data_IF_122220016779
#
_entry.id   IF_122220016779
#
_cell.length_a   1.000
_cell.length_b   1.000
_cell.length_c   1.000
_cell.angle_alpha   90.00
_cell.angle_beta   90.00
_cell.angle_gamma   90.00
#
_symmetry.space_group_name_H-M   'P 1'
#
loop_
_entity.id
_entity.type
_entity.pdbx_description
1 polymer ?
#
# COMPACT_ATOMS: atom_id res chain seq x y z
N UNK A 1 -26.73 40.67 -15.71
CA UNK A 1 -27.62 39.61 -15.32
C UNK A 1 -27.47 38.28 -15.10
N UNK A 2 -27.13 37.64 -14.40
CA UNK A 2 -26.87 37.81 -13.12
C UNK A 2 -25.76 36.73 -12.09
N UNK A 3 -25.40 37.39 -11.02
CA UNK A 3 -25.12 36.75 -9.39
C UNK A 3 -24.01 35.75 -9.86
N UNK A 4 -22.74 35.93 -9.62
CA UNK A 4 -22.04 35.02 -8.49
C UNK A 4 -20.92 35.96 -7.68
N UNK A 5 -21.53 35.18 -6.32
CA UNK A 5 -21.18 35.81 -5.23
C UNK A 5 -19.73 35.90 -5.09
N UNK A 6 -19.07 37.14 -4.65
CA UNK A 6 -18.00 37.76 -4.04
C UNK A 6 -17.65 37.36 -2.86
N UNK A 7 -16.54 36.63 -2.12
CA UNK A 7 -16.76 36.89 -0.88
C UNK A 7 -15.59 38.09 -0.61
N UNK A 8 -16.13 39.36 0.13
CA UNK A 8 -15.10 40.11 0.83
C UNK A 8 -14.45 40.02 2.44
N UNK A 9 -13.53 40.21 2.59
CA UNK A 9 -13.02 39.88 3.53
C UNK A 9 -13.91 41.42 4.69
N UNK A 10 -14.28 41.33 5.76
CA UNK A 10 -14.38 42.10 7.08
C UNK A 10 -13.45 42.48 7.29
N UNK A 11 -13.09 43.65 7.44
CA UNK A 11 -13.04 44.76 8.47
C UNK A 11 -11.93 44.79 9.71
N UNK A 12 -10.65 45.49 9.27
CA UNK A 12 -9.66 45.56 10.75
C UNK A 12 -10.35 46.75 11.64
N UNK A 13 -10.75 46.40 12.85
CA UNK A 13 -11.12 47.39 14.07
C UNK A 13 -9.71 47.44 14.69
N UNK A 14 -9.25 48.56 14.91
CA UNK A 14 -8.16 49.13 15.87
C UNK A 14 -8.85 50.20 16.67
N UNK A 15 -9.16 50.21 18.14
CA UNK A 15 -9.35 50.98 18.70
C UNK A 15 -8.22 50.82 19.96
N UNK A 16 -7.24 51.64 20.10
CA UNK A 16 -6.45 52.16 21.23
C UNK A 16 -7.14 52.69 22.56
N UNK A 17 -6.82 52.62 23.73
CA UNK A 17 -6.96 53.08 25.07
C UNK A 17 -6.15 52.12 25.93
N UNK A 18 -4.73 53.13 26.44
CA UNK A 18 -4.29 52.67 27.35
C UNK A 18 -4.74 52.81 29.10
N UNK A 19 -3.62 51.31 29.36
CA UNK A 19 -3.28 52.32 30.65
C UNK A 19 -2.09 51.02 31.05
N UNK A 20 -0.37 51.48 32.03
CA UNK A 20 -0.30 50.79 32.83
C UNK A 20 0.43 49.75 32.81
N UNK A 21 1.56 49.20 32.26
CA UNK A 21 3.30 49.32 32.97
C UNK A 21 3.23 48.39 33.99
N UNK A 22 4.17 47.72 34.26
CA UNK A 22 5.79 47.38 33.54
C UNK A 22 6.32 46.11 34.00
N UNK A 23 7.38 45.26 33.13
CA UNK A 23 8.47 44.30 33.43
C UNK A 23 9.14 44.27 34.45
N UNK A 24 9.72 43.31 34.18
CA UNK A 24 11.03 42.82 35.19
C UNK A 24 10.56 41.20 35.94
N UNK A 25 10.76 40.11 35.54
CA UNK A 25 12.19 39.45 34.80
C UNK A 25 13.34 38.89 36.45
N UNK A 26 13.39 37.74 36.29
CA UNK A 26 14.54 37.56 37.04
C UNK A 26 14.54 36.51 38.35
N UNK A 27 14.72 35.54 38.38
CA UNK A 27 15.72 34.61 39.00
C UNK A 27 16.10 33.92 40.44
N UNK A 28 16.33 33.08 40.39
CA UNK A 28 17.20 31.67 41.29
C UNK A 28 16.55 31.89 43.04
N UNK A 29 16.51 30.53 42.89
CA UNK A 29 16.73 30.19 44.93
C UNK A 29 17.70 31.06 45.46
N UNK A 30 16.71 30.70 46.56
CA UNK A 30 17.23 30.85 48.00
C UNK A 30 16.10 30.25 49.73
N UNK A 31 16.27 29.26 49.79
CA UNK A 31 16.55 28.45 51.39
C UNK A 31 15.15 29.47 52.28
N UNK A 32 14.82 29.06 52.99
CA UNK A 32 14.55 28.45 54.23
C UNK A 32 13.26 29.00 54.80
N UNK A 33 12.38 28.77 55.26
CA UNK A 33 11.47 29.30 56.43
C UNK A 33 10.44 28.34 57.07
N UNK A 34 10.14 27.38 57.10
CA UNK A 34 9.52 26.62 58.60
C UNK A 34 7.88 27.48 58.53
N UNK A 35 6.86 25.99 58.23
CA UNK A 35 6.15 25.88 59.40
C UNK A 35 5.76 25.44 60.06
N UNK A 36 5.41 25.99 61.56
CA UNK A 36 5.49 25.63 62.66
C UNK A 36 3.91 24.21 63.08
N UNK A 37 4.23 23.68 63.94
CA UNK A 37 4.04 22.60 64.62
C UNK A 37 3.13 23.11 65.73
N UNK A 38 1.62 22.95 66.24
CA UNK A 38 1.17 23.00 67.85
C UNK A 38 1.36 21.38 68.38
N UNK A 39 1.67 21.93 69.73
CA UNK A 39 2.29 20.98 70.61
C UNK A 39 1.03 20.37 71.35
N UNK A 40 1.14 18.77 71.38
CA UNK A 40 0.22 18.16 72.36
C UNK A 40 0.23 18.79 73.99
N UNK A 41 -0.75 18.86 74.43
CA UNK A 41 -0.86 18.52 76.15
C UNK A 41 -1.72 17.61 76.63
N UNK A 42 -1.09 16.90 77.62
CA UNK A 42 -1.35 15.59 78.20
C UNK A 42 -1.69 16.22 79.69
N UNK A 43 -3.26 15.75 80.27
CA UNK A 43 -3.14 16.13 81.76
C UNK A 43 -4.41 16.49 82.24
N UNK A 44 -5.32 15.81 83.00
CA UNK A 44 -6.09 16.15 83.75
C UNK A 44 -7.08 17.42 83.71
N UNK A 45 -8.51 16.57 83.77
CA UNK A 45 -9.63 17.24 84.48
C UNK A 45 -10.33 16.43 84.79
N UNK A 46 -11.03 16.13 86.13
CA UNK A 46 -12.13 15.30 86.69
C UNK A 46 -13.39 15.77 86.55
N UNK A 47 -14.19 15.12 86.36
CA UNK A 47 -15.76 14.84 86.59
C UNK A 47 -16.81 16.06 86.72
N UNK A 48 -17.84 15.73 85.64
CA UNK A 48 -19.00 15.78 86.32
C UNK A 48 -20.01 15.36 85.39
N UNK A 49 -20.87 14.63 86.18
CA UNK A 49 -21.90 13.71 85.46
C UNK A 49 -22.75 14.62 85.63
N UNK A 50 -23.48 14.39 83.70
CA UNK A 50 -24.94 15.00 84.03
C UNK A 50 -25.82 13.62 82.68
N UNK A 51 -26.91 13.24 83.36
CA UNK A 51 -27.63 12.34 83.30
C UNK A 51 -28.28 12.47 82.22
N UNK A 52 -28.39 12.57 81.34
CA UNK A 52 -29.51 12.47 80.25
C UNK A 52 -30.27 11.06 80.17
N UNK A 53 -31.49 11.35 80.45
CA UNK A 53 -32.37 10.44 80.53
C UNK A 53 -32.47 9.73 79.38
N UNK A 54 -32.45 8.39 79.09
CA UNK A 54 -32.98 7.53 77.77
C UNK A 54 -34.36 7.44 77.99
N UNK A 55 -34.65 7.79 76.70
CA UNK A 55 -36.26 7.45 76.47
C UNK A 55 -35.93 6.24 75.24
N UNK A 56 -36.82 5.29 75.93
CA UNK A 56 -36.75 4.06 75.35
C UNK A 56 -38.05 4.40 74.46
N UNK A 57 -37.78 4.27 73.63
CA UNK A 57 -38.42 3.90 72.10
C UNK A 57 -38.03 2.93 71.84
N UNK A 58 -38.83 1.94 71.60
CA UNK A 58 -38.29 0.47 70.82
C UNK A 58 -38.14 0.27 69.62
N UNK A 59 -37.06 0.91 68.84
CA UNK A 59 -36.35 1.29 67.54
C UNK A 59 -36.71 0.07 67.49
N UNK A 60 -37.64 -0.40 66.56
CA UNK A 60 -37.67 -1.92 66.05
C UNK A 60 -36.47 -1.98 64.96
N UNK A 61 -35.68 -3.29 65.75
CA UNK A 61 -34.16 -3.30 65.28
C UNK A 61 -34.91 -4.54 63.75
N UNK A 62 -34.68 -3.39 62.55
CA UNK A 62 -34.90 -4.48 61.28
C UNK A 62 -34.19 -5.70 61.15
N UNK A 63 -34.89 -6.85 61.65
CA UNK A 63 -34.55 -8.11 61.76
C UNK A 63 -33.78 -8.34 60.47
N UNK A 64 -32.35 -8.67 60.08
CA UNK A 64 -31.60 -8.22 59.08
C UNK A 64 -32.10 -9.95 58.54
N UNK A 65 -32.92 -9.99 57.44
CA UNK A 65 -33.97 -11.16 57.00
C UNK A 65 -33.12 -11.99 56.30
N UNK A 66 -32.46 -13.38 57.29
CA UNK A 66 -31.71 -13.77 57.00
C UNK A 66 -31.72 -15.12 55.28
N UNK A 67 -33.09 -14.97 55.22
CA UNK A 67 -32.99 -15.36 53.81
C UNK A 67 -32.88 -14.28 52.09
N UNK A 68 -32.90 -13.48 52.52
CA UNK A 68 -32.28 -12.05 51.72
C UNK A 68 -30.52 -12.52 51.04
N UNK A 69 -29.85 -12.54 52.36
CA UNK A 69 -28.51 -12.87 52.71
C UNK A 69 -28.23 -14.18 51.93
N UNK A 70 -29.01 -15.37 51.90
CA UNK A 70 -28.76 -16.66 51.74
C UNK A 70 -29.00 -16.40 49.88
N UNK A 71 -30.10 -15.22 49.65
CA UNK A 71 -30.24 -15.23 47.86
C UNK A 71 -29.22 -14.50 47.47
N UNK A 72 -28.72 -13.34 48.05
CA UNK A 72 -27.09 -12.82 47.63
C UNK A 72 -26.26 -13.51 47.33
N UNK A 73 -25.96 -14.31 48.95
CA UNK A 73 -24.66 -15.39 48.50
C UNK A 73 -24.85 -16.31 47.31
N UNK A 74 -25.80 -16.85 46.96
CA UNK A 74 -26.51 -18.05 46.06
C UNK A 74 -26.14 -16.89 44.45
N UNK A 75 -26.57 -15.96 43.86
CA UNK A 75 -26.38 -14.87 43.27
C UNK A 75 -24.54 -14.22 43.34
N UNK A 76 -24.12 -14.41 44.26
CA UNK A 76 -22.69 -14.00 44.15
C UNK A 76 -22.05 -15.37 43.89
N UNK A 77 -22.35 -16.53 44.17
CA UNK A 77 -21.89 -18.23 43.76
C UNK A 77 -22.00 -18.17 42.65
N UNK A 78 -23.40 -18.41 41.62
CA UNK A 78 -23.68 -18.19 40.55
C UNK A 78 -23.05 -16.97 39.42
N UNK A 79 -22.76 -15.78 40.07
CA UNK A 79 -22.16 -14.81 39.11
C UNK A 79 -20.57 -15.38 39.03
N UNK A 80 -19.66 -15.62 40.54
CA UNK A 80 -18.19 -16.23 40.22
C UNK A 80 -18.28 -17.94 39.98
N UNK A 81 -19.42 -18.63 39.29
CA UNK A 81 -19.41 -19.99 38.54
C UNK A 81 -19.62 -19.22 36.78
N UNK A 82 -20.23 -18.02 36.34
CA UNK A 82 -20.46 -17.39 35.30
C UNK A 82 -19.13 -16.89 34.80
N UNK A 83 -18.17 -15.90 35.62
CA UNK A 83 -17.37 -16.01 35.55
C UNK A 83 -16.05 -16.88 35.57
N UNK A 84 -16.04 -17.87 36.40
CA UNK A 84 -15.59 -18.99 35.51
C UNK A 84 -15.41 -19.49 34.54
N UNK A 85 -16.92 -19.92 34.22
CA UNK A 85 -17.06 -19.84 32.57
C UNK A 85 -16.16 -19.41 31.75
N UNK A 86 -17.08 -18.25 31.63
CA UNK A 86 -16.32 -17.09 30.91
C UNK A 86 -14.79 -17.19 30.92
N UNK A 87 -14.13 -17.25 32.04
CA UNK A 87 -12.60 -16.93 32.12
C UNK A 87 -11.95 -18.81 31.59
N UNK A 88 -12.49 -19.63 31.35
CA UNK A 88 -12.19 -20.93 31.20
C UNK A 88 -12.37 -20.90 29.39
N UNK A 89 -13.50 -20.07 28.89
CA UNK A 89 -13.76 -19.86 27.19
C UNK A 89 -12.90 -18.87 26.93
N UNK A 90 -12.19 -18.07 27.34
CA UNK A 90 -11.86 -16.64 26.83
C UNK A 90 -10.25 -17.49 26.82
N UNK A 91 -9.77 -18.49 28.04
CA UNK A 91 -8.92 -18.74 27.84
C UNK A 91 -8.13 -19.89 26.29
N UNK A 92 -9.22 -20.49 26.14
CA UNK A 92 -9.32 -21.29 25.12
C UNK A 92 -9.12 -20.55 23.68
N UNK A 93 -10.18 -19.47 23.84
CA UNK A 93 -9.93 -18.80 22.38
C UNK A 93 -8.11 -17.83 22.64
N UNK A 94 -7.65 -17.56 23.51
CA UNK A 94 -6.64 -17.06 23.76
C UNK A 94 -5.40 -18.01 23.18
N UNK A 95 -5.16 -19.42 23.50
CA UNK A 95 -4.63 -20.70 23.31
C UNK A 95 -4.65 -20.57 21.82
N UNK A 96 -5.75 -20.65 21.09
CA UNK A 96 -5.89 -20.99 19.80
C UNK A 96 -5.43 -19.52 19.41
N UNK A 97 -5.31 -18.19 19.89
CA UNK A 97 -5.40 -17.00 18.75
C UNK A 97 -3.76 -16.95 19.16
N UNK A 98 -2.72 -17.73 19.72
CA UNK A 98 -1.66 -17.78 19.69
C UNK A 98 -0.62 -18.72 18.91
N UNK A 99 -1.50 -20.04 18.59
CA UNK A 99 -1.32 -20.84 17.76
C UNK A 99 -1.19 -20.50 16.57
N UNK A 100 -2.43 -19.26 15.94
CA UNK A 100 -2.92 -18.75 14.65
C UNK A 100 -1.51 -17.68 14.56
N UNK A 101 -1.20 -17.05 15.25
CA UNK A 101 0.15 -16.38 15.41
C UNK A 101 0.94 -16.82 14.94
N UNK A 102 1.29 -18.36 15.48
CA UNK A 102 2.45 -18.76 15.27
C UNK A 102 2.32 -19.48 13.94
N UNK A 103 1.46 -19.98 13.52
CA UNK A 103 1.19 -20.43 11.88
C UNK A 103 1.15 -19.31 11.10
N UNK A 104 0.51 -17.66 11.43
CA UNK A 104 1.01 -17.13 10.19
C UNK A 104 2.35 -16.59 9.91
N UNK A 105 3.20 -16.91 11.46
CA UNK A 105 4.37 -16.19 10.97
C UNK A 105 5.33 -17.38 10.40
N UNK A 106 4.74 -18.51 10.24
CA UNK A 106 5.38 -19.43 9.56
C UNK A 106 5.52 -19.59 8.49
N UNK A 107 3.99 -19.18 7.64
CA UNK A 107 3.42 -19.15 6.90
C UNK A 107 4.26 -18.14 5.62
N UNK A 108 4.49 -16.82 7.05
CA UNK A 108 5.20 -15.42 6.32
C UNK A 108 6.38 -16.33 6.16
N UNK A 109 7.57 -17.02 6.76
CA UNK A 109 8.74 -17.63 6.95
C UNK A 109 8.96 -18.48 5.68
N UNK A 110 8.01 -19.13 5.14
CA UNK A 110 7.55 -19.95 4.25
C UNK A 110 7.76 -19.51 2.41
N UNK A 111 6.83 -18.21 2.61
CA UNK A 111 6.87 -17.39 1.85
C UNK A 111 8.10 -17.01 1.64
N UNK A 112 9.39 -16.50 2.48
CA UNK A 112 10.30 -16.28 2.71
C UNK A 112 11.20 -16.98 1.65
N UNK A 113 11.37 -18.61 2.15
CA UNK A 113 11.95 -19.64 1.32
C UNK A 113 11.95 -19.61 -0.01
N UNK A 114 10.69 -19.21 -0.61
CA UNK A 114 10.10 -19.66 -2.27
C UNK A 114 10.13 -20.69 -2.45
N UNK A 115 9.39 -21.33 -1.28
CA UNK A 115 8.85 -22.88 -1.73
C UNK A 115 7.53 -22.99 -1.85
N UNK A 116 7.07 -23.34 -2.48
CA UNK A 116 5.38 -23.31 -2.72
C UNK A 116 4.85 -24.05 -2.47
N UNK A 117 5.45 -25.73 -2.45
CA UNK A 117 4.16 -26.60 -1.64
C UNK A 117 4.93 -26.53 0.17
N UNK A 118 5.99 -25.60 0.88
CA UNK A 118 5.74 -25.70 2.11
C UNK A 118 4.82 -24.38 1.87
N UNK A 119 4.70 -23.48 1.41
CA UNK A 119 3.98 -22.40 1.49
C UNK A 119 2.48 -22.95 1.35
N UNK A 120 2.17 -23.71 0.89
CA UNK A 120 0.84 -24.39 0.24
C UNK A 120 0.23 -25.28 1.54
N UNK A 121 1.31 -25.94 2.22
CA UNK A 121 1.10 -26.86 3.85
C UNK A 121 0.94 -25.93 4.67
N UNK A 122 1.79 -24.87 4.94
CA UNK A 122 1.50 -23.81 6.08
C UNK A 122 0.40 -23.18 5.81
N UNK A 123 -0.34 -22.68 4.52
CA UNK A 123 -1.31 -22.14 4.28
C UNK A 123 -2.62 -22.86 4.72
N UNK A 124 -3.30 -24.21 4.13
CA UNK A 124 -3.90 -25.64 4.70
C UNK A 124 -3.66 -25.33 6.46
N UNK A 125 -2.41 -25.21 6.93
CA UNK A 125 -2.42 -25.52 8.57
C UNK A 125 -2.84 -24.31 8.99
N UNK A 126 -2.96 -23.19 8.03
CA UNK A 126 -3.27 -21.67 8.71
C UNK A 126 -4.89 -22.01 8.82
N UNK A 127 -5.80 -22.59 7.58
CA UNK A 127 -6.58 -22.38 7.50
C UNK A 127 -7.21 -23.36 8.91
N UNK A 128 -6.83 -24.64 9.28
CA UNK A 128 -7.40 -25.52 9.75
C UNK A 128 -7.18 -25.10 11.51
N UNK A 129 -6.33 -24.07 11.52
CA UNK A 129 -5.64 -23.21 12.64
C UNK A 129 -7.01 -22.32 12.82
N UNK A 130 -7.55 -21.49 11.60
CA UNK A 130 -8.54 -20.60 11.49
C UNK A 130 -10.11 -21.19 11.74
N UNK A 131 -10.04 -22.57 11.43
CA UNK A 131 -11.46 -22.85 12.45
C UNK A 131 -11.20 -23.42 13.27
N UNK A 132 -9.99 -23.68 13.55
CA UNK A 132 -9.99 -24.24 15.48
C UNK A 132 -10.53 -22.75 16.36
N UNK A 133 -9.75 -21.87 15.98
CA UNK A 133 -10.21 -20.38 16.72
C UNK A 133 -11.62 -19.85 16.21
N UNK A 134 -12.26 -20.05 15.16
CA UNK A 134 -13.83 -19.95 14.97
C UNK A 134 -14.97 -20.67 16.15
N UNK A 135 -14.24 -21.96 15.38
CA UNK A 135 -15.28 -22.97 17.01
C UNK A 135 -14.27 -22.66 18.34
N UNK A 136 -13.24 -21.81 18.93
CA UNK A 136 -13.42 -21.66 20.04
C UNK A 136 -14.26 -20.05 20.23
N UNK A 137 -13.85 -19.34 19.05
CA UNK A 137 -14.68 -18.39 19.39
C UNK A 137 -16.07 -17.93 19.05
N UNK A 138 -16.39 -18.88 18.48
CA UNK A 138 -18.41 -18.98 18.44
C UNK A 138 -19.04 -19.51 19.60
N UNK A 139 -17.81 -20.15 20.76
CA UNK A 139 -18.45 -20.12 22.06
C UNK A 139 -18.67 -19.13 22.94
N UNK A 140 -17.96 -17.83 22.69
CA UNK A 140 -18.11 -16.66 23.38
C UNK A 140 -19.44 -15.57 22.63
N UNK A 141 -19.95 -16.47 21.63
CA UNK A 141 -21.55 -15.39 20.68
C UNK A 141 -22.37 -14.89 21.86
N UNK A 142 -22.22 -15.28 23.31
CA UNK A 142 -23.33 -14.85 24.00
C UNK A 142 -22.52 -13.10 24.48
N UNK A 143 -21.54 -12.87 24.40
CA UNK A 143 -21.16 -11.37 24.28
C UNK A 143 -21.66 -10.50 23.33
N UNK A 144 -22.39 -10.86 22.27
CA UNK A 144 -23.20 -10.49 21.09
C UNK A 144 -23.92 -9.76 21.96
N UNK A 145 -24.75 -9.71 23.03
CA UNK A 145 -25.50 -9.30 23.66
C UNK A 145 -26.09 -7.97 24.52
N UNK A 146 -24.27 -8.24 24.53
CA UNK A 146 -23.71 -7.06 25.49
C UNK A 146 -23.77 -5.89 24.96
N UNK A 147 -24.07 -4.73 24.97
CA UNK A 147 -24.32 -3.50 24.27
C UNK A 147 -22.73 -2.92 23.63
N UNK A 148 -22.23 -2.92 25.14
CA UNK A 148 -20.42 -1.92 24.68
C UNK A 148 -19.60 -3.21 24.13
N UNK A 149 -19.48 -4.45 23.93
CA UNK A 149 -18.66 -5.53 23.50
C UNK A 149 -18.82 -6.13 21.99
N UNK A 150 -20.60 -5.64 21.84
CA UNK A 150 -21.52 -6.43 21.10
C UNK A 150 -20.33 -6.17 19.69
N UNK A 151 -20.02 -4.77 19.59
CA UNK A 151 -19.20 -4.38 18.23
C UNK A 151 -18.02 -5.15 18.17
N UNK A 152 -16.87 -5.24 19.09
CA UNK A 152 -15.69 -6.11 19.07
C UNK A 152 -15.79 -7.07 18.76
N UNK A 153 -16.91 -7.93 19.31
CA UNK A 153 -17.08 -9.59 18.82
C UNK A 153 -17.33 -9.44 17.46
N UNK A 154 -18.42 -8.61 16.71
CA UNK A 154 -19.02 -8.77 14.91
C UNK A 154 -17.79 -8.51 14.39
N UNK A 155 -16.27 -7.63 15.24
CA UNK A 155 -15.24 -7.60 14.21
C UNK A 155 -14.42 -8.27 14.43
N UNK A 156 -14.70 -9.20 15.21
CA UNK A 156 -13.60 -10.38 15.28
C UNK A 156 -14.69 -11.87 14.49
N UNK A 157 -15.73 -11.71 14.07
CA UNK A 157 -16.48 -12.89 13.38
C UNK A 157 -16.17 -11.88 11.80
N UNK A 158 -15.96 -10.80 11.50
CA UNK A 158 -15.88 -10.49 10.24
C UNK A 158 -14.24 -10.62 9.69
N UNK A 159 -13.32 -10.85 10.78
CA UNK A 159 -12.19 -10.36 10.62
C UNK A 159 -11.79 -12.26 10.62
N UNK A 160 -12.01 -13.13 11.39
CA UNK A 160 -12.61 -14.75 10.95
C UNK A 160 -13.26 -14.84 9.49
N UNK A 161 -14.13 -14.82 8.99
CA UNK A 161 -14.53 -14.76 7.51
C UNK A 161 -14.06 -14.30 6.21
N UNK A 162 -13.21 -12.61 6.52
CA UNK A 162 -12.35 -12.35 6.25
C UNK A 162 -10.64 -13.15 5.90
N UNK A 163 -10.33 -13.70 6.76
CA UNK A 163 -8.95 -15.11 6.76
C UNK A 163 -9.25 -16.11 6.56
N UNK A 164 -10.56 -16.62 6.29
CA UNK A 164 -10.72 -17.76 5.80
C UNK A 164 -11.08 -17.58 4.25
N UNK A 165 -11.95 -16.00 3.38
CA UNK A 165 -12.00 -15.89 1.95
C UNK A 165 -9.78 -15.76 2.00
N UNK A 166 -9.48 -14.75 2.41
CA UNK A 166 -7.88 -14.72 1.90
C UNK A 166 -7.05 -16.10 2.09
N UNK A 167 -7.29 -17.05 2.77
CA UNK A 167 -6.46 -18.32 2.91
C UNK A 167 -7.13 -19.29 1.65
N UNK A 168 -8.62 -19.19 1.07
CA UNK A 168 -8.70 -19.75 0.07
C UNK A 168 -8.08 -19.02 -1.18
N UNK A 169 -8.58 -17.79 -1.35
CA UNK A 169 -7.77 -17.09 -2.27
C UNK A 169 -5.90 -17.28 -2.52
N UNK A 170 -5.54 -17.32 -1.22
CA UNK A 170 -4.34 -17.90 -0.87
C UNK A 170 -4.05 -19.25 -1.76
N UNK A 171 -5.00 -20.20 -1.43
CA UNK A 171 -4.77 -21.50 -2.16
C UNK A 171 -4.92 -21.41 -3.34
N UNK A 172 -6.09 -21.20 -4.01
CA UNK A 172 -6.31 -20.67 -5.49
C UNK A 172 -5.17 -20.17 -6.04
N UNK A 173 -4.55 -19.35 -6.06
CA UNK A 173 -3.61 -18.83 -6.17
C UNK A 173 -1.97 -18.93 -6.39
N UNK A 174 -1.85 -20.38 -5.23
CA UNK A 174 -0.95 -21.01 -5.14
C UNK A 174 -1.22 -22.05 -6.22
N UNK A 175 -2.20 -22.67 -6.36
CA UNK A 175 -2.55 -23.37 -7.48
C UNK A 175 -2.31 -23.62 -8.68
N UNK A 176 -2.77 -22.02 -9.22
CA UNK A 176 -2.48 -21.41 -9.97
C UNK A 176 -1.19 -21.25 -10.76
N UNK A 177 -0.79 -20.72 -9.30
CA UNK A 177 1.33 -20.50 -9.49
C UNK A 177 1.87 -21.87 -9.90
N UNK A 178 1.41 -22.66 -9.19
CA UNK A 178 2.49 -24.23 -9.10
C UNK A 178 2.97 -24.73 -10.42
N UNK A 179 2.02 -24.45 -11.58
CA UNK A 179 2.51 -25.13 -12.90
C UNK A 179 3.84 -24.43 -13.63
N UNK A 180 4.13 -23.08 -13.04
CA UNK A 180 4.25 -22.00 -13.65
C UNK A 180 5.66 -21.46 -12.46
N UNK A 181 5.69 -22.02 -11.39
CA UNK A 181 6.82 -22.24 -10.32
C UNK A 181 7.98 -21.23 -10.45
N UNK A 182 8.43 -22.57 -11.06
CA UNK A 182 10.49 -22.82 -11.53
C UNK A 182 10.65 -21.08 -12.53
N UNK A 183 9.75 -20.30 -13.46
CA UNK A 183 9.91 -19.46 -14.02
C UNK A 183 9.39 -17.81 -13.07
N UNK A 184 8.90 -18.29 -12.59
CA UNK A 184 8.78 -17.45 -11.06
C UNK A 184 9.85 -17.59 -10.10
N UNK A 185 10.81 -18.20 -10.12
CA UNK A 185 11.64 -18.40 -9.38
C UNK A 185 11.30 -18.55 -8.13
N UNK A 186 10.45 -19.73 -7.89
CA UNK A 186 9.86 -20.54 -6.84
C UNK A 186 10.22 -22.01 -6.97
N UNK A 187 10.59 -23.21 -5.73
CA UNK A 187 10.75 -24.11 -6.02
C UNK A 187 10.02 -24.59 -5.33
N UNK A 188 9.97 -26.34 -6.55
CA UNK A 188 9.09 -27.27 -6.42
C UNK A 188 9.85 -28.65 -5.83
N UNK A 189 8.90 -29.57 -5.11
CA UNK A 189 9.45 -30.68 -4.52
C UNK A 189 9.55 -31.45 -5.54
N UNK A 190 11.18 -31.79 -5.74
CA UNK A 190 11.11 -33.02 -6.76
C UNK A 190 11.57 -32.58 -8.32
N UNK A 191 11.72 -30.87 -8.51
CA UNK A 191 12.76 -30.76 -9.49
C UNK A 191 13.86 -29.66 -8.44
N UNK A 192 15.14 -30.18 -9.05
CA UNK A 192 15.73 -29.10 -9.00
C UNK A 192 16.46 -28.16 -9.41
N UNK A 193 16.44 -26.62 -8.73
CA UNK A 193 16.44 -26.05 -9.31
C UNK A 193 17.15 -25.75 -10.34
N UNK A 194 17.32 -26.66 -11.61
CA UNK A 194 18.03 -26.33 -12.85
C UNK A 194 17.20 -25.19 -13.38
N UNK A 195 18.05 -23.94 -13.19
CA UNK A 195 18.46 -22.63 -13.83
C UNK A 195 18.49 -23.37 -15.18
N UNK A 196 17.52 -23.24 -15.94
CA UNK A 196 17.46 -23.76 -17.31
C UNK A 196 17.66 -22.48 -18.02
N UNK A 197 19.01 -21.90 -18.20
CA UNK A 197 18.78 -20.48 -18.87
C UNK A 197 17.51 -20.32 -20.07
N UNK A 198 16.36 -19.93 -19.45
CA UNK A 198 15.41 -19.77 -20.19
C UNK A 198 15.69 -18.29 -20.88
N UNK A 199 15.81 -18.25 -22.55
CA UNK A 199 16.15 -16.99 -23.11
C UNK A 199 14.77 -15.97 -22.31
N UNK A 200 15.30 -15.07 -22.92
CA UNK A 200 14.00 -13.44 -22.29
C UNK A 200 12.62 -14.14 -23.35
N UNK A 201 12.72 -14.78 -24.92
CA UNK A 201 11.91 -15.21 -25.45
C UNK A 201 11.21 -16.34 -24.98
N UNK A 202 11.50 -17.26 -24.48
CA UNK A 202 11.06 -18.39 -23.41
C UNK A 202 10.22 -18.08 -22.56
N UNK A 203 10.15 -17.25 -22.08
CA UNK A 203 9.65 -16.55 -20.99
C UNK A 203 8.22 -15.75 -21.13
N UNK A 204 8.66 -14.93 -22.50
CA UNK A 204 7.69 -14.76 -22.67
C UNK A 204 6.55 -15.35 -23.50
N UNK A 205 6.91 -16.73 -24.51
CA UNK A 205 6.09 -17.34 -25.31
C UNK A 205 5.60 -18.13 -23.93
N UNK A 206 6.13 -18.29 -22.95
CA UNK A 206 5.40 -19.39 -21.87
C UNK A 206 3.81 -18.23 -21.34
N UNK A 207 4.88 -16.66 -21.06
CA UNK A 207 3.18 -15.85 -20.50
C UNK A 207 2.21 -16.00 -21.14
N UNK A 208 2.33 -15.71 -22.62
CA UNK A 208 1.88 -16.01 -23.66
C UNK A 208 0.12 -17.15 -23.49
N UNK A 209 1.34 -18.19 -23.39
CA UNK A 209 0.99 -19.54 -23.32
C UNK A 209 0.35 -19.55 -22.48
N UNK A 210 0.56 -19.28 -20.88
CA UNK A 210 -0.41 -19.07 -19.63
C UNK A 210 -1.52 -18.42 -19.39
N UNK A 211 -1.57 -17.33 -19.74
CA UNK A 211 -2.84 -15.91 -19.76
C UNK A 211 -4.19 -17.01 -20.06
N UNK A 212 -4.56 -17.38 -21.29
CA UNK A 212 -5.42 -18.07 -21.25
C UNK A 212 -6.18 -19.38 -20.15
N UNK A 213 -4.83 -20.08 -19.78
CA UNK A 213 -5.59 -20.63 -18.62
C UNK A 213 -5.47 -19.81 -17.18
N UNK A 214 -4.71 -18.73 -16.71
CA UNK A 214 -5.18 -17.72 -15.71
C UNK A 214 -6.36 -17.13 -15.91
N UNK A 215 -6.81 -16.52 -16.77
CA UNK A 215 -8.12 -15.75 -17.11
C UNK A 215 -9.57 -16.50 -16.25
N UNK A 216 -9.69 -17.75 -16.17
CA UNK A 216 -10.58 -18.45 -15.69
C UNK A 216 -10.31 -18.08 -14.09
N UNK A 217 -9.32 -18.56 -13.63
CA UNK A 217 -9.00 -18.84 -12.38
C UNK A 217 -8.62 -17.12 -11.64
N UNK A 218 -8.33 -16.07 -12.38
CA UNK A 218 -9.00 -15.02 -11.94
C UNK A 218 -10.11 -14.72 -11.96
N UNK A 219 -11.27 -14.79 -12.34
CA UNK A 219 -12.64 -14.48 -11.90
C UNK A 219 -12.84 -15.24 -10.58
N UNK A 220 -12.30 -16.39 -10.60
CA UNK A 220 -12.34 -17.24 -8.98
C UNK A 220 -12.00 -16.82 -7.84
N UNK A 221 -10.86 -16.32 -8.58
CA UNK A 221 -9.61 -15.50 -7.42
C UNK A 221 -10.30 -14.01 -7.42
N UNK A 222 -10.91 -12.95 -8.05
CA UNK A 222 -11.36 -11.70 -7.77
C UNK A 222 -12.90 -12.20 -6.64
N UNK A 223 -13.98 -12.63 -6.85
CA UNK A 223 -14.99 -13.36 -6.30
C UNK A 223 -14.38 -13.72 -5.02
N UNK A 224 -13.13 -14.45 -4.72
CA UNK A 224 -12.68 -15.05 -3.34
C UNK A 224 -12.41 -12.77 -2.39
N UNK A 225 -11.50 -12.53 -3.58
CA UNK A 225 -11.23 -11.24 -2.82
C UNK A 225 -12.00 -10.67 -2.94
N UNK A 226 -13.06 -10.04 -3.29
CA UNK A 226 -14.49 -9.34 -3.28
C UNK A 226 -15.47 -9.72 -1.94
N UNK A 227 -15.58 -11.25 -1.62
CA UNK A 227 -16.06 -11.48 -0.25
C UNK A 227 -15.07 -11.05 1.07
N UNK A 228 -13.86 -11.41 0.79
CA UNK A 228 -12.69 -10.66 1.70
C UNK A 228 -12.96 -9.31 2.21
N UNK A 229 -13.23 -8.35 0.74
CA UNK A 229 -12.96 -6.79 1.31
C UNK A 229 -14.30 -6.70 2.06
N UNK A 230 -15.58 -7.13 1.22
CA UNK A 230 -16.80 -6.88 1.92
C UNK A 230 -17.15 -7.27 3.08
N UNK A 231 -15.95 -8.23 3.82
CA UNK A 231 -16.02 -8.74 4.93
C UNK A 231 -15.25 -7.46 6.50
N UNK A 232 -14.18 -7.39 5.48
CA UNK A 232 -13.54 -6.33 6.18
C UNK A 232 -13.96 -4.76 6.16
N UNK A 233 -14.48 -4.51 5.05
CA UNK A 233 -15.15 -3.15 5.13
C UNK A 233 -16.30 -2.94 6.45
N UNK A 234 -16.53 -4.08 7.03
CA UNK A 234 -17.42 -3.88 8.15
C UNK A 234 -16.51 -3.71 9.35
N UNK A 235 -15.58 -3.56 9.29
CA UNK A 235 -14.52 -3.84 10.73
C UNK A 235 -14.39 -2.09 10.91
N UNK A 236 -14.02 -1.53 12.02
CA UNK A 236 -13.90 -0.05 12.31
C UNK A 236 -12.44 0.35 12.82
N UNK A 237 -12.04 0.46 12.41
CA UNK A 237 -10.30 0.82 12.90
C UNK A 237 -10.40 1.77 14.17
N UNK A 238 -11.50 2.86 14.22
CA UNK A 238 -11.40 3.56 15.25
C UNK A 238 -12.03 3.10 16.80
N UNK A 239 -12.41 1.60 16.39
CA UNK A 239 -13.18 0.89 18.07
C UNK A 239 -11.43 0.75 18.50
N UNK A 240 -10.42 0.57 17.95
CA UNK A 240 -9.27 0.06 18.35
C UNK A 240 -8.37 0.84 19.16
N UNK A 241 -7.67 0.88 20.20
CA UNK A 241 -7.00 1.97 20.87
C UNK A 241 -5.55 2.46 19.75
N UNK A 242 -4.89 3.59 19.60
CA UNK A 242 -3.58 3.77 19.14
C UNK A 242 -2.83 2.83 19.25
N UNK A 243 -2.54 2.03 20.41
CA UNK A 243 -1.60 1.10 20.91
C UNK A 243 -1.87 0.67 21.99
N UNK A 244 -1.71 -1.03 21.93
CA UNK A 244 -1.21 -1.33 23.06
C UNK A 244 -0.10 -2.70 22.94
N UNK A 245 0.39 -2.70 24.60
CA UNK A 245 1.62 -3.17 24.89
C UNK A 245 2.79 -2.86 23.98
N UNK A 246 2.76 -2.22 23.32
CA UNK A 246 4.15 -1.47 21.93
C UNK A 246 3.54 -1.75 21.15
N UNK A 247 2.39 -2.00 20.79
CA UNK A 247 2.01 -2.42 19.33
C UNK A 247 0.99 -1.24 19.21
N UNK A 248 1.39 -0.70 17.95
CA UNK A 248 0.61 0.29 16.96
C UNK A 248 -0.61 -0.77 16.49
N UNK A 249 -2.01 -0.65 17.13
CA UNK A 249 -2.71 -1.88 16.66
C UNK A 249 -3.75 -0.94 15.16
N UNK A 250 -4.54 0.51 15.68
CA UNK A 250 -5.21 1.36 14.28
C UNK A 250 -4.31 1.04 13.88
N UNK A 251 -2.75 1.49 13.20
CA UNK A 251 -2.13 1.97 12.31
C UNK A 251 -1.57 0.62 11.82
N UNK A 252 -1.60 -0.50 11.88
CA UNK A 252 -1.35 -2.09 11.26
C UNK A 252 -2.39 -1.55 11.00
N UNK A 253 -4.02 -2.11 11.49
CA UNK A 253 -5.41 -2.48 11.03
C UNK A 253 -5.59 -1.73 9.87
N UNK A 254 -5.34 -0.02 9.70
CA UNK A 254 -5.58 0.71 8.63
C UNK A 254 -4.67 0.06 7.42
N UNK A 255 -3.21 0.18 7.82
CA UNK A 255 -2.47 -0.46 6.17
C UNK A 255 -2.69 -1.66 6.18
N UNK A 256 -3.67 -2.92 6.81
CA UNK A 256 -3.88 -3.96 6.26
C UNK A 256 -5.14 -3.68 5.73
N UNK A 257 -5.80 -2.67 5.91
CA UNK A 257 -7.38 -2.57 5.37
C UNK A 257 -6.98 -2.17 3.52
N UNK A 258 -5.70 -0.85 4.18
CA UNK A 258 -5.69 0.40 2.68
C UNK A 258 -4.70 -1.00 1.30
N UNK A 259 -3.92 -2.30 1.90
CA UNK A 259 -3.27 -2.83 1.00
C UNK A 259 -4.13 -3.63 0.78
N UNK A 260 -5.35 -4.35 1.42
CA UNK A 260 -6.34 -5.18 0.84
C UNK A 260 -7.31 -4.45 -0.45
N UNK A 261 -7.56 -3.26 -0.30
CA UNK A 261 -8.45 -2.28 -1.03
C UNK A 261 -7.57 -2.66 -2.44
N UNK A 262 -6.55 -1.69 -2.30
CA UNK A 262 -5.29 -1.60 -2.89
C UNK A 262 -5.31 -2.43 -4.48
N UNK A 263 -4.97 -3.99 -3.34
CA UNK A 263 -5.16 -5.27 -3.86
C UNK A 263 -6.34 -6.07 -4.52
N UNK A 264 -7.16 -5.62 -4.56
CA UNK A 264 -8.52 -5.68 -4.89
C UNK A 264 -8.54 -4.77 -6.08
N UNK A 265 -8.47 -3.67 -5.97
CA UNK A 265 -8.52 -2.55 -7.14
C UNK A 265 -7.65 -3.02 -8.30
N UNK A 266 -6.35 -3.16 -7.82
CA UNK A 266 -5.30 -3.87 -9.23
C UNK A 266 -6.32 -5.42 -9.70
N UNK A 267 -6.43 -5.74 -8.73
CA UNK A 267 -7.15 -7.76 -9.41
C UNK A 267 -8.34 -6.80 -10.37
N UNK A 268 -9.39 -6.11 -10.33
CA UNK A 268 -10.72 -5.76 -11.19
C UNK A 268 -10.08 -5.11 -12.10
N UNK A 269 -9.30 -3.92 -11.85
CA UNK A 269 -8.75 -3.27 -13.25
C UNK A 269 -7.44 -3.83 -13.78
N UNK A 270 -6.55 -4.78 -13.53
CA UNK A 270 -5.83 -5.63 -14.44
C UNK A 270 -6.97 -6.86 -15.01
N UNK A 271 -7.85 -7.02 -14.72
CA UNK A 271 -8.70 -8.35 -15.27
C UNK A 271 -9.06 -8.01 -16.55
N UNK A 272 -9.50 -6.54 -17.09
CA UNK A 272 -9.60 -6.55 -18.50
C UNK A 272 -8.26 -6.58 -19.07
N UNK A 273 -7.55 -6.24 -18.77
CA UNK A 273 -5.96 -5.70 -19.60
C UNK A 273 -5.21 -6.97 -19.63
N UNK A 274 -5.47 -8.60 -18.84
CA UNK A 274 -5.30 -10.00 -19.57
C UNK A 274 -6.00 -10.38 -19.74
N UNK A 275 -7.56 -10.11 -19.99
CA UNK A 275 -8.57 -10.73 -20.70
C UNK A 275 -8.07 -10.02 -22.57
N UNK A 276 -7.72 -8.82 -22.46
CA UNK A 276 -7.02 -8.54 -23.62
C UNK A 276 -5.27 -8.68 -23.89
N UNK A 277 -4.67 -9.24 -23.17
CA UNK A 277 -3.15 -9.52 -23.13
C UNK A 277 -2.86 -9.83 -24.10
N UNK A 278 -3.61 -10.70 -25.32
CA UNK A 278 -3.29 -12.11 -26.29
C UNK A 278 -3.25 -10.56 -27.51
N UNK A 279 -4.42 -10.40 -27.29
CA UNK A 279 -4.46 -8.82 -28.24
C UNK A 279 -3.63 -7.82 -28.29
N UNK A 280 -2.45 -7.72 -26.88
CA UNK A 280 -1.75 -6.34 -26.71
C UNK A 280 -0.07 -6.84 -27.36
N UNK A 281 -0.14 -8.01 -26.82
CA UNK A 281 1.15 -9.08 -26.91
C UNK A 281 0.79 -9.42 -28.80
N UNK A 282 -0.03 -9.62 -29.33
CA UNK A 282 0.38 -9.50 -31.07
C UNK A 282 0.15 -11.31 -30.67
N UNK A 283 -0.89 -11.94 -30.58
CA UNK A 283 -0.66 -13.25 -30.35
C UNK A 283 -0.85 -13.89 -31.49
N UNK A 284 -2.38 -13.66 -32.11
CA UNK A 284 -2.99 -14.24 -33.03
C UNK A 284 -2.53 -13.62 -34.23
N UNK A 285 -1.97 -12.22 -34.28
CA UNK A 285 -1.33 -11.77 -35.30
C UNK A 285 -0.55 -10.10 -34.96
N UNK A 286 0.30 -9.61 -35.52
CA UNK A 286 1.37 -8.58 -34.86
C UNK A 286 0.40 -7.43 -34.90
N UNK A 287 1.36 -6.56 -34.04
CA UNK A 287 0.48 -5.78 -33.42
C UNK A 287 1.84 -4.32 -33.75
N UNK A 288 1.16 -3.30 -34.27
CA UNK A 288 2.43 -2.09 -34.25
C UNK A 288 1.73 -0.59 -33.25
N UNK A 289 2.60 -0.27 -32.64
CA UNK A 289 2.43 0.22 -31.94
C UNK A 289 3.51 1.74 -31.74
N UNK A 290 2.91 2.85 -31.12
CA UNK A 290 3.64 3.89 -31.04
C UNK A 290 3.92 3.78 -29.97
N UNK A 291 5.20 4.10 -29.71
CA UNK A 291 5.49 4.36 -28.45
C UNK A 291 6.18 6.16 -28.15
N UNK A 292 5.22 6.69 -26.94
CA UNK A 292 5.29 8.68 -27.26
C UNK A 292 6.10 8.51 -26.20
N UNK A 293 7.02 9.43 -26.27
CA UNK A 293 8.16 9.45 -25.00
C UNK A 293 7.86 11.44 -24.57
N UNK A 294 7.40 11.44 -23.29
CA UNK A 294 6.87 12.65 -22.58
C UNK A 294 8.19 12.93 -21.42
N UNK A 295 8.37 13.95 -22.14
CA UNK A 295 9.34 14.95 -20.98
C UNK A 295 8.24 15.72 -19.89
N UNK A 296 8.55 15.06 -18.63
CA UNK A 296 7.10 15.89 -17.69
C UNK A 296 7.88 17.15 -17.04
N UNK A 297 9.53 17.61 -17.29
CA UNK A 297 10.18 18.36 -17.19
C UNK A 297 9.96 19.85 -17.80
N UNK A 298 9.58 19.50 -19.08
CA UNK A 298 9.49 20.46 -19.96
C UNK A 298 8.21 20.80 -20.21
N UNK A 299 7.68 21.44 -18.98
CA UNK A 299 6.03 22.22 -18.76
C UNK A 299 5.34 22.51 -19.60
N UNK A 300 4.52 21.83 -20.57
CA UNK A 300 3.66 21.95 -21.31
C UNK A 300 1.85 21.76 -21.34
N UNK A 301 0.96 22.46 -21.61
CA UNK A 301 -0.40 22.28 -20.93
C UNK A 301 -0.55 21.07 -21.14
N UNK A 302 -0.21 20.24 -21.81
CA UNK A 302 -0.54 18.89 -22.06
C UNK A 302 0.34 17.69 -20.87
N UNK A 303 0.80 18.60 -20.06
CA UNK A 303 1.94 17.55 -18.78
C UNK A 303 3.48 17.80 -19.20
N UNK A 304 3.91 17.67 -20.30
CA UNK A 304 4.80 17.41 -20.60
C UNK A 304 5.00 17.90 -22.09
N UNK A 305 6.66 17.62 -22.47
CA UNK A 305 6.66 17.88 -24.13
C UNK A 305 6.60 16.60 -24.55
N UNK A 306 6.26 16.00 -25.54
CA UNK A 306 6.02 15.16 -25.96
C UNK A 306 7.52 15.32 -27.15
N UNK A 307 8.24 14.39 -26.48
CA UNK A 307 10.07 14.62 -27.37
C UNK A 307 10.48 13.82 -28.53
N UNK A 308 10.09 12.68 -28.42
CA UNK A 308 9.71 11.58 -29.58
C UNK A 308 9.01 10.79 -29.47
N UNK A 309 8.91 9.99 -30.76
CA UNK A 309 8.39 8.16 -30.76
C UNK A 309 8.94 7.74 -31.38
N UNK A 310 8.73 6.17 -30.67
CA UNK A 310 9.06 5.00 -31.68
C UNK A 310 7.84 3.89 -32.33
N UNK A 311 7.97 3.24 -33.37
CA UNK A 311 7.16 2.20 -33.59
C UNK A 311 8.10 1.19 -33.63
N UNK A 312 7.16 0.56 -32.90
CA UNK A 312 7.37 -0.99 -32.54
C UNK A 312 6.15 -2.16 -33.11
N UNK A 313 6.57 -3.08 -33.79
CA UNK A 313 6.13 -4.21 -33.55
C UNK A 313 6.10 -5.39 -32.49
N UNK A 314 4.85 -5.46 -32.36
CA UNK A 314 4.83 -6.67 -31.30
C UNK A 314 3.88 -7.92 -31.90
N UNK A 315 4.72 -9.05 -32.24
CA UNK A 315 4.85 -10.74 -32.46
C UNK A 315 4.67 -11.54 -31.60
N UNK A 316 3.85 -12.07 -31.26
CA UNK A 316 4.12 -13.04 -30.27
C UNK A 316 4.90 -12.72 -29.26
N UNK A 317 4.61 -11.38 -28.43
CA UNK A 317 5.30 -10.64 -27.69
C UNK A 317 6.73 -10.31 -27.82
N UNK A 318 7.02 -10.87 -28.65
CA UNK A 318 8.42 -10.02 -29.19
C UNK A 318 8.46 -8.69 -29.49
N UNK A 319 9.04 -7.74 -29.22
CA UNK A 319 8.89 -6.36 -29.37
C UNK A 319 9.70 -5.94 -30.72
N UNK A 320 9.93 -5.89 -31.65
CA UNK A 320 10.93 -5.58 -33.01
C UNK A 320 10.60 -3.96 -33.22
N UNK A 321 11.67 -3.36 -32.55
CA UNK A 321 11.52 -1.70 -33.16
C UNK A 321 11.31 -1.49 -35.02
N UNK A 322 10.77 -0.47 -35.16
CA UNK A 322 11.05 -0.70 -36.54
C UNK A 322 11.49 0.83 -37.02
N UNK A 323 10.98 1.92 -36.56
CA UNK A 323 11.54 3.46 -36.41
C UNK A 323 11.14 3.89 -35.55
N UNK A 324 11.80 5.15 -35.15
CA UNK A 324 12.09 5.74 -33.58
C UNK A 324 12.40 7.51 -34.70
N UNK A 325 11.86 8.29 -34.33
CA UNK A 325 12.77 9.70 -34.80
C UNK A 325 12.28 10.82 -33.54
N UNK A 326 12.45 11.81 -33.74
CA UNK A 326 11.53 13.09 -33.31
C UNK A 326 10.15 13.15 -33.85
N UNK A 327 9.54 13.80 -32.07
CA UNK A 327 8.25 14.04 -33.18
C UNK A 327 7.83 15.39 -33.95
N UNK A 328 8.90 15.87 -34.32
CA UNK A 328 8.62 16.75 -35.18
C UNK A 328 8.79 15.91 -36.94
N UNK A 329 9.21 15.24 -37.11
CA UNK A 329 9.31 14.33 -38.19
C UNK A 329 8.27 13.01 -38.01
N UNK A 330 7.15 13.31 -37.12
CA UNK A 330 5.94 12.38 -37.33
C UNK A 330 5.15 12.38 -38.59
N UNK A 331 5.58 13.68 -39.50
CA UNK A 331 4.79 13.50 -40.94
C UNK A 331 5.10 12.64 -41.64
N UNK A 332 7.01 12.38 -41.63
CA UNK A 332 7.47 11.80 -41.98
C UNK A 332 7.21 10.21 -42.14
N UNK A 333 6.63 10.01 -40.71
CA UNK A 333 6.32 8.33 -40.57
C UNK A 333 6.03 7.66 -41.80
N UNK A 334 4.41 8.52 -42.46
CA UNK A 334 3.77 8.43 -43.61
C UNK A 334 4.66 7.79 -44.72
N UNK A 335 5.91 8.50 -45.06
CA UNK A 335 6.71 8.11 -46.34
C UNK A 335 7.55 6.81 -46.02
N UNK A 336 7.74 6.04 -44.37
CA UNK A 336 7.96 4.56 -44.26
C UNK A 336 7.05 3.55 -44.14
N UNK A 337 5.97 3.62 -45.29
CA UNK A 337 5.14 3.21 -45.22
C UNK A 337 4.34 2.01 -44.33
N UNK A 338 4.25 2.92 -42.88
CA UNK A 338 3.80 2.24 -41.66
C UNK A 338 2.33 3.16 -41.79
N UNK A 339 1.46 2.56 -42.27
CA UNK A 339 0.04 3.17 -42.36
C UNK A 339 -0.83 2.52 -41.49
N UNK A 340 -0.39 2.26 -40.73
CA UNK A 340 -1.46 1.86 -39.44
C UNK A 340 -0.65 1.25 -38.03
N UNK A 341 -1.10 2.10 -37.09
CA UNK A 341 -0.89 1.84 -35.80
C UNK A 341 -2.10 1.37 -35.40
N UNK A 342 -2.10 0.11 -34.46
CA UNK A 342 -2.85 -0.09 -33.42
C UNK A 342 -3.30 -0.13 -32.16
N UNK A 343 -2.11 0.69 -31.53
CA UNK A 343 -1.98 1.66 -30.42
C UNK A 343 -0.79 2.75 -30.08
N UNK A 344 -1.40 3.49 -29.27
CA UNK A 344 -0.47 4.27 -28.72
C UNK A 344 0.36 4.52 -27.16
N UNK A 345 1.24 4.22 -27.19
CA UNK A 345 1.61 4.05 -25.37
C UNK A 345 2.58 5.08 -24.94
N UNK A 346 1.68 6.14 -24.07
CA UNK A 346 2.68 7.29 -23.78
C UNK A 346 4.01 6.68 -22.54
N UNK A 347 4.94 7.15 -22.50
CA UNK A 347 5.92 6.92 -21.12
C UNK A 347 6.43 7.81 -20.87
N UNK A 348 6.48 8.29 -19.67
CA UNK A 348 7.37 9.36 -18.75
C UNK A 348 8.39 9.34 -18.66
N UNK A 349 9.61 10.23 -17.99
CA UNK A 349 10.84 10.27 -17.41
C UNK A 349 10.47 9.39 -16.13
N UNK A 350 9.42 9.21 -15.39
CA UNK A 350 9.40 8.80 -14.42
C UNK A 350 9.40 7.06 -14.12
N UNK A 351 8.58 6.60 -15.19
CA UNK A 351 8.67 5.23 -15.55
C UNK A 351 10.04 4.78 -16.02
N UNK A 352 10.72 5.55 -16.46
CA UNK A 352 11.79 4.95 -16.89
C UNK A 352 13.05 5.40 -15.74
N UNK A 353 12.68 6.14 -14.86
CA UNK A 353 14.01 5.62 -13.30
C UNK A 353 13.45 4.24 -12.49
N UNK A 354 12.02 4.60 -12.19
CA UNK A 354 11.70 3.13 -11.76
C UNK A 354 11.80 1.74 -12.43
N UNK A 355 12.25 1.80 -13.46
CA UNK A 355 13.03 0.72 -14.31
C UNK A 355 14.29 0.41 -13.80
N UNK A 356 14.71 1.60 -13.98
CA UNK A 356 16.44 1.47 -13.62
C UNK A 356 16.38 1.63 -12.47
N UNK A 357 15.53 2.01 -11.47
CA UNK A 357 15.79 1.30 -10.23
C UNK A 357 15.98 0.14 -9.57
N UNK A 358 15.53 -0.74 -10.61
CA UNK A 358 15.33 -2.38 -10.45
C UNK A 358 16.45 -2.47 -11.06
N UNK A 359 16.86 -2.63 -12.60
CA UNK A 359 17.89 -2.93 -13.47
C UNK A 359 19.23 -2.48 -13.60
N UNK A 360 19.25 -1.22 -12.69
CA UNK A 360 20.41 -0.73 -12.31
C UNK A 360 21.32 -0.15 -13.17
N UNK A 361 22.76 0.17 -13.75
CA UNK A 361 23.38 0.96 -14.62
C UNK A 361 22.70 -0.08 -16.01
N UNK A 362 22.61 0.58 -17.23
CA UNK A 362 22.31 0.20 -18.39
C UNK A 362 23.09 0.83 -19.65
N UNK A 363 23.58 0.14 -19.93
CA UNK A 363 24.75 0.57 -21.47
C UNK A 363 23.75 0.76 -22.79
N UNK A 364 24.09 1.71 -23.12
CA UNK A 364 23.15 2.38 -24.44
C UNK A 364 24.05 2.99 -25.37
N UNK A 365 24.19 1.74 -26.90
CA UNK A 365 25.02 1.97 -27.94
C UNK A 365 25.64 3.35 -27.98
N UNK A 366 26.34 4.13 -28.48
CA UNK A 366 27.02 5.13 -29.07
C UNK A 366 25.93 6.37 -27.89
N UNK A 367 25.80 6.18 -26.87
CA UNK A 367 25.83 7.22 -25.68
C UNK A 367 26.05 6.81 -23.96
N UNK A 368 26.86 5.82 -24.05
CA UNK A 368 27.30 5.96 -22.84
C UNK A 368 26.44 4.83 -21.34
N UNK A 369 26.63 5.52 -20.49
CA UNK A 369 25.76 4.54 -19.58
C UNK A 369 25.04 5.49 -18.93
N UNK A 370 23.73 5.14 -18.71
CA UNK A 370 22.44 5.36 -17.49
C UNK A 370 22.04 4.73 -16.61
N UNK A 371 21.63 5.42 -15.42
CA UNK A 371 21.32 4.73 -13.97
C UNK A 371 20.81 5.49 -13.28
N UNK A 372 20.17 5.58 -12.05
CA UNK A 372 19.82 6.17 -11.26
C UNK A 372 20.72 6.91 -9.76
N UNK A 373 21.94 6.48 -10.57
CA UNK A 373 22.86 7.68 -9.26
C UNK A 373 22.37 9.16 -9.35
N UNK A 374 22.06 9.98 -8.22
CA UNK A 374 22.07 11.12 -7.98
C UNK A 374 23.06 11.82 -8.96
N UNK A 375 22.84 12.94 -9.18
CA UNK A 375 24.00 13.65 -10.12
C UNK A 375 23.85 15.13 -8.81
N UNK A 376 24.88 15.83 -8.07
CA UNK A 376 25.02 16.54 -7.27
C UNK A 376 24.45 17.94 -7.81
N UNK A 377 24.76 18.46 -9.38
CA UNK A 377 24.37 19.38 -9.86
C UNK A 377 22.73 19.77 -9.87
N UNK A 378 22.13 18.41 -9.98
CA UNK A 378 20.55 18.62 -10.38
C UNK A 378 19.77 18.15 -8.76
N UNK A 379 20.49 17.49 -8.41
CA UNK A 379 20.00 16.69 -7.31
C UNK A 379 19.20 15.75 -7.68
N UNK A 380 19.12 15.40 -9.28
CA UNK A 380 18.40 14.32 -9.78
C UNK A 380 18.93 13.01 -10.16
N UNK A 381 17.88 12.10 -10.71
CA UNK A 381 18.88 10.69 -11.18
C UNK A 381 19.99 10.84 -12.60
N UNK A 382 20.57 9.97 -12.39
CA UNK A 382 21.60 11.04 -14.00
C UNK A 382 21.15 10.12 -14.95
N UNK A 383 20.19 9.29 -15.57
CA UNK A 383 19.04 9.40 -16.36
C UNK A 383 18.48 10.56 -16.98
N UNK A 384 17.76 11.52 -15.68
CA UNK A 384 17.25 12.56 -16.14
C UNK A 384 18.49 13.54 -16.08
N UNK A 385 19.21 14.07 -15.77
CA UNK A 385 20.24 14.61 -15.91
C UNK A 385 20.80 14.33 -17.02
N UNK A 386 21.38 13.57 -17.74
CA UNK A 386 21.83 13.14 -19.43
C UNK A 386 20.86 13.45 -19.81
N UNK A 387 19.52 13.14 -19.84
CA UNK A 387 18.51 13.13 -21.00
C UNK A 387 18.42 14.81 -21.37
N UNK A 388 17.84 15.64 -19.47
CA UNK A 388 17.99 16.66 -19.80
C UNK A 388 19.04 17.85 -20.51
N UNK A 389 20.90 16.95 -20.07
CA UNK A 389 21.72 17.70 -21.16
C UNK A 389 21.38 17.70 -22.03
N UNK A 390 21.58 16.17 -22.98
CA UNK A 390 20.75 16.16 -24.10
C UNK A 390 19.88 17.35 -24.88
N UNK A 391 18.84 17.55 -24.10
CA UNK A 391 17.78 18.50 -24.14
C UNK A 391 18.10 20.05 -24.08
N UNK A 392 19.32 20.77 -22.98
CA UNK A 392 19.21 21.90 -22.86
C UNK A 392 20.37 22.56 -23.58
N UNK A 393 21.39 22.22 -24.69
CA UNK A 393 21.75 22.64 -25.74
C UNK A 393 21.34 23.22 -26.38
N UNK A 394 21.03 24.56 -26.61
CA UNK A 394 19.93 25.58 -27.24
C UNK A 394 20.97 26.16 -28.18
N UNK A 395 20.81 25.76 -29.05
CA UNK A 395 21.45 27.04 -30.55
C UNK A 395 20.91 27.11 -31.17
N UNK A 396 21.14 28.75 -32.16
CA UNK A 396 20.32 29.21 -33.57
C UNK A 396 21.05 28.06 -34.51
N UNK A 397 20.13 27.58 -35.22
CA UNK A 397 20.50 26.93 -36.42
C UNK A 397 20.53 28.02 -37.56
N UNK A 398 21.84 28.32 -38.00
CA UNK A 398 22.03 29.24 -39.21
C UNK A 398 21.95 28.69 -40.68
N UNK A 399 21.05 28.95 -41.12
CA UNK A 399 21.01 28.27 -42.28
C UNK A 399 21.74 29.44 -43.90
N UNK A 400 22.24 28.88 -44.49
CA UNK A 400 22.92 29.46 -45.88
C UNK A 400 22.08 30.30 -46.40
N UNK A 401 22.44 31.78 -46.74
CA UNK A 401 21.47 32.72 -47.61
C UNK A 401 21.40 32.17 -49.27
N UNK A 402 23.00 31.65 -49.41
CA UNK A 402 22.58 31.05 -50.97
C UNK A 402 22.38 29.59 -50.76
N UNK A 403 22.51 29.08 -50.14
CA UNK A 403 22.21 27.48 -50.60
C UNK A 403 21.16 26.56 -50.13
N UNK A 404 20.10 26.49 -50.03
CA UNK A 404 18.99 26.05 -50.10
C UNK A 404 19.23 24.93 -49.25
N UNK A 405 18.90 25.08 -47.66
CA UNK A 405 18.87 23.48 -46.97
C UNK A 405 20.52 22.91 -46.16
N UNK A 406 21.38 24.17 -46.63
CA UNK A 406 22.77 24.02 -45.92
C UNK A 406 23.00 24.48 -44.79
N UNK A 407 23.08 23.98 -43.80
CA UNK A 407 23.53 24.10 -42.69
C UNK A 407 24.94 25.09 -42.40
N UNK A 408 24.92 26.25 -41.66
CA UNK A 408 26.34 27.11 -41.70
C UNK A 408 26.69 26.96 -40.37
N UNK A 409 26.08 26.81 -39.09
CA UNK A 409 26.04 26.72 -37.84
C UNK A 409 25.26 25.75 -37.28
N UNK A 410 25.43 25.15 -36.72
CA UNK A 410 24.44 24.23 -35.61
C UNK A 410 25.03 24.17 -34.32
N UNK A 411 24.24 24.14 -33.11
CA UNK A 411 24.85 23.54 -31.81
C UNK A 411 25.26 22.08 -31.66
N UNK A 412 26.70 21.92 -30.79
CA UNK A 412 27.65 21.07 -30.70
C UNK A 412 26.52 19.89 -30.82
N UNK A 413 25.44 19.31 -30.37
CA UNK A 413 24.44 18.36 -30.56
C UNK A 413 22.90 18.61 -31.68
N UNK A 414 23.14 19.19 -32.34
CA UNK A 414 22.00 19.53 -33.57
C UNK A 414 22.24 18.09 -34.21
N UNK A 415 20.61 17.74 -34.29
CA UNK A 415 19.77 16.39 -33.96
C UNK A 415 20.62 15.00 -32.75
N UNK A 416 21.16 15.22 -32.86
CA UNK A 416 21.60 14.27 -31.54
C UNK A 416 20.80 14.35 -30.50
N UNK A 417 20.35 15.58 -29.80
CA UNK A 417 19.62 16.08 -28.97
C UNK A 417 18.29 14.99 -28.75
N UNK A 418 17.71 14.62 -30.04
CA UNK A 418 16.27 13.67 -29.91
C UNK A 418 16.65 11.95 -30.34
N UNK A 419 17.89 11.72 -31.29
CA UNK A 419 18.27 10.45 -31.40
C UNK A 419 18.72 9.29 -30.52
N UNK A 420 18.91 10.17 -28.81
CA UNK A 420 19.64 8.85 -27.75
C UNK A 420 18.29 7.85 -26.93
N UNK A 421 17.03 8.42 -27.73
CA UNK A 421 15.53 7.96 -26.67
C UNK A 421 15.43 6.58 -27.09
N UNK A 422 15.50 6.40 -28.79
CA UNK A 422 15.09 5.01 -29.53
C UNK A 422 15.96 4.22 -29.32
N UNK A 423 17.74 4.24 -28.84
CA UNK A 423 18.66 3.32 -28.41
C UNK A 423 18.14 3.13 -26.89
N UNK A 424 18.41 3.75 -26.29
CA UNK A 424 17.80 4.18 -24.90
C UNK A 424 16.75 3.03 -24.31
N UNK A 425 16.04 3.29 -24.82
CA UNK A 425 14.38 2.11 -24.75
C UNK A 425 14.65 1.12 -25.42
N UNK A 426 15.42 0.38 -26.65
CA UNK A 426 15.86 -0.91 -26.98
C UNK A 426 16.39 -1.21 -25.98
N UNK A 427 17.55 -0.78 -25.48
CA UNK A 427 18.66 -0.90 -24.09
C UNK A 427 17.70 -1.31 -23.07
N UNK A 428 16.96 -0.20 -22.63
CA UNK A 428 16.15 -0.70 -21.72
C UNK A 428 15.30 -1.59 -21.72
N UNK A 429 14.32 -2.06 -22.44
CA UNK A 429 13.39 -3.18 -23.15
C UNK A 429 14.13 -4.26 -22.58
N UNK A 430 15.03 -4.20 -23.60
CA UNK A 430 16.13 -5.81 -23.65
C UNK A 430 16.73 -6.26 -22.10
N UNK A 431 17.28 -4.95 -21.55
CA UNK A 431 17.26 -5.45 -20.19
C UNK A 431 16.83 -6.17 -19.18
N UNK A 432 15.32 -4.88 -19.69
CA UNK A 432 13.78 -5.77 -18.86
C UNK A 432 13.77 -7.25 -19.14
N UNK A 433 13.91 -7.38 -20.60
CA UNK A 433 13.41 -8.87 -20.62
C UNK A 433 14.61 -10.14 -20.45
N UNK A 434 15.69 -9.70 -20.08
CA UNK A 434 17.14 -10.24 -19.91
C UNK A 434 17.14 -10.21 -18.34
N UNK A 435 16.58 -9.65 -17.64
CA UNK A 435 17.14 -9.97 -16.13
C UNK A 435 16.44 -11.73 -15.22
N UNK A 436 17.21 -11.50 -14.29
CA UNK A 436 17.34 -12.87 -13.43
C UNK A 436 14.99 -12.67 -13.24
N UNK A 437 14.65 -14.16 -13.01
CA UNK A 437 13.64 -14.42 -12.39
C UNK A 437 13.44 -13.14 -11.18
N UNK A 438 13.98 -13.27 -10.15
CA UNK A 438 14.12 -12.51 -8.97
C UNK A 438 13.70 -11.04 -9.04
N UNK A 439 14.31 -10.63 -9.98
CA UNK A 439 13.95 -8.79 -10.75
C UNK A 439 12.16 -8.77 -11.09
N UNK A 440 11.85 -10.05 -11.59
CA UNK A 440 10.75 -9.40 -12.67
C UNK A 440 9.64 -9.23 -11.86
N UNK A 441 9.17 -9.31 -10.17
CA UNK A 441 8.07 -8.81 -9.55
C UNK A 441 8.34 -7.30 -9.27
N UNK A 442 9.48 -6.93 -9.18
CA UNK A 442 10.27 -5.66 -8.51
C UNK A 442 10.23 -4.61 -10.08
N UNK A 443 10.67 -5.35 -11.31
CA UNK A 443 10.14 -4.24 -12.40
C UNK A 443 8.48 -4.73 -12.91
N UNK A 444 7.72 -5.52 -12.10
CA UNK A 444 6.45 -5.61 -12.66
C UNK A 444 5.99 -4.45 -11.87
N UNK A 445 6.43 -4.10 -10.80
CA UNK A 445 6.11 -3.13 -9.78
C UNK A 445 6.70 -1.88 -10.17
N UNK A 446 7.53 -2.08 -10.61
CA UNK A 446 8.03 -0.58 -11.26
C UNK A 446 7.46 0.14 -12.67
N UNK A 447 6.86 -1.05 -13.31
CA UNK A 447 5.76 -0.81 -14.79
C UNK A 447 4.72 -0.09 -14.18
N UNK A 448 4.13 -0.44 -13.03
CA UNK A 448 2.21 0.24 -13.07
C UNK A 448 2.79 1.04 -11.49
N UNK A 449 3.79 0.84 -10.84
CA UNK A 449 3.87 1.86 -9.87
C UNK A 449 3.53 2.97 -10.69
N UNK A 450 2.25 3.87 -10.14
CA UNK A 450 1.47 5.23 -9.72
C UNK A 450 2.09 6.08 -9.04
N UNK A 451 2.94 7.06 -8.68
CA UNK A 451 3.46 7.63 -8.13
C UNK A 451 1.45 8.79 -8.25
N UNK A 452 1.13 8.96 -7.24
CA UNK A 452 0.37 10.21 -6.66
C UNK A 452 -1.34 9.64 -7.87
N UNK A 453 -2.06 8.95 -7.22
CA UNK A 453 -3.25 9.34 -7.57
C UNK A 453 -3.46 9.53 -5.74
N UNK A 454 -3.65 10.56 -5.47
CA UNK A 454 -4.45 11.46 -4.72
C UNK A 454 -6.28 10.42 -4.84
N UNK A 455 -5.92 9.42 -3.49
CA UNK A 455 -7.01 8.70 -3.49
C UNK A 455 -7.85 9.27 -2.61
N UNK A 456 -8.36 10.49 -2.99
CA UNK A 456 -9.24 11.24 -1.82
C UNK A 456 -10.52 10.88 -1.21
N UNK A 457 -10.16 9.56 -0.37
CA UNK A 457 -11.45 9.01 0.11
C UNK A 457 -12.06 9.96 1.28
N UNK A 458 -12.28 11.21 0.95
CA UNK A 458 -13.17 12.22 1.86
C UNK A 458 -14.07 13.08 0.42
N UNK A 459 -14.19 12.83 -0.50
CA UNK A 459 -15.16 13.29 -1.71
C UNK A 459 -16.29 12.90 -1.49
N UNK A 460 -16.43 11.39 -0.80
CA UNK A 460 -17.91 10.75 -1.00
C UNK A 460 -18.67 11.40 -0.52
N UNK A 461 -18.78 12.15 0.69
CA UNK A 461 -19.44 12.98 1.45
C UNK A 461 -19.52 14.12 1.21
N UNK A 462 -20.41 15.03 0.50
CA UNK A 462 -21.05 16.03 0.30
C UNK A 462 -22.22 15.87 -0.41
#
# INVERSE_FOLDING_TARGET
MENIPKITPTGSDNLSGDVYNAKVAVDQTSNMETVLIPKINTGDNIVTQKKNTVSDSPGKMRRKNKKLNKILFALFLLFLVALSIIGILSYSVYKDALKLKTQANRLKDSFAQKDLDISKTELTNLKNEIGSFDRSYSRLSFVKAVPVVSSYYKDGEHLINASLYGVDAGELLLDTVKPYADILGFKVAGQESASVVRTAQDKIDFVIKTIPDIVPKIDDLSEKVDLLTAEVENIDPDRYPEEFRGIKVRENLVRAIELLETTNDLIVEGKPLLEKSDYFLGVESPRTYMVLFQNDKELRPTGGFITAYSIARVDKGRFEPIASDDIYNLDEVQKTGIDKVDGIIAVDTQMLVYLLEVLGKVSVPGYGDFSTEIVPECKCPQVVYELESFADQEGAVVWSENEPGKIVFAPENYGARKKIIGPLMNSILSATLGQPDEKMPALFEAAIRRKGVWSCRRCKRI
#
